data_IF_279099718814
#
_entry.id   IF_279099718814
#
_cell.length_a   1.000
_cell.length_b   1.000
_cell.length_c   1.000
_cell.angle_alpha   90.00
_cell.angle_beta   90.00
_cell.angle_gamma   90.00
#
_symmetry.space_group_name_H-M   'P 1'
#
loop_
_entity.id
_entity.type
_entity.pdbx_description
1 polymer ?
#
# COMPACT_ATOMS: atom_id res chain seq x y z
N UNK A 1 -24.49 -25.00 -7.93
CA UNK A 1 -22.87 -25.17 -7.48
C UNK A 1 -22.84 -26.48 -8.73
N UNK A 2 -21.88 -25.85 -9.94
CA UNK A 2 -21.30 -26.26 -11.04
C UNK A 2 -20.55 -27.81 -10.86
N UNK A 3 -20.62 -28.57 -11.78
CA UNK A 3 -20.00 -30.07 -11.17
C UNK A 3 -18.76 -29.73 -11.02
N UNK A 4 -17.91 -29.04 -11.10
CA UNK A 4 -16.30 -28.74 -11.42
C UNK A 4 -16.35 -27.35 -10.63
N UNK A 5 -16.77 -27.48 -9.16
CA UNK A 5 -16.81 -26.79 -7.71
C UNK A 5 -16.39 -25.41 -7.93
N UNK A 6 -16.69 -24.45 -9.12
CA UNK A 6 -16.46 -23.39 -9.63
C UNK A 6 -17.86 -22.34 -9.20
N UNK A 7 -18.12 -21.41 -8.27
CA UNK A 7 -18.50 -20.33 -8.18
C UNK A 7 -18.40 -19.31 -9.41
N UNK A 8 -19.25 -18.80 -10.07
CA UNK A 8 -19.82 -18.13 -10.88
C UNK A 8 -20.91 -16.76 -10.54
N UNK A 9 -20.44 -15.95 -10.65
CA UNK A 9 -21.47 -14.66 -10.56
C UNK A 9 -21.34 -13.75 -11.56
N UNK A 10 -22.40 -12.74 -11.71
CA UNK A 10 -22.48 -12.04 -13.45
C UNK A 10 -23.23 -11.17 -13.08
N UNK A 11 -23.30 -9.75 -13.11
CA UNK A 11 -23.70 -8.61 -13.00
C UNK A 11 -23.04 -7.66 -11.78
N UNK A 12 -23.41 -7.04 -10.79
CA UNK A 12 -23.60 -6.50 -9.42
C UNK A 12 -23.27 -7.82 -8.51
N UNK A 13 -21.95 -7.72 -8.60
CA UNK A 13 -21.40 -8.22 -7.59
C UNK A 13 -20.67 -7.68 -6.32
N UNK A 14 -21.45 -8.15 -4.81
CA UNK A 14 -20.90 -7.87 -3.57
C UNK A 14 -20.37 -8.65 -2.95
N UNK A 15 -19.31 -8.66 -2.10
CA UNK A 15 -18.22 -9.49 -1.62
C UNK A 15 -18.20 -8.26 0.16
N UNK A 16 -18.78 -9.07 1.26
CA UNK A 16 -18.10 -8.51 2.89
C UNK A 16 -17.60 -9.39 3.38
N UNK A 17 -16.19 -9.14 3.99
CA UNK A 17 -15.25 -9.60 4.57
C UNK A 17 -14.36 -9.01 5.14
N UNK A 18 -14.67 -9.49 6.53
CA UNK A 18 -13.47 -8.96 7.16
C UNK A 18 -13.51 -7.18 7.41
N UNK A 19 -14.82 -7.30 7.28
CA UNK A 19 -14.95 -5.55 7.73
C UNK A 19 -14.61 -4.70 6.57
N UNK A 20 -14.65 -5.53 5.42
CA UNK A 20 -14.28 -4.83 4.39
C UNK A 20 -15.18 -4.95 2.61
N UNK A 21 -15.63 -4.21 2.39
CA UNK A 21 -16.50 -4.59 0.97
C UNK A 21 -15.76 -4.15 -0.57
N UNK A 22 -16.00 -5.41 -1.22
CA UNK A 22 -15.93 -5.37 -2.55
C UNK A 22 -16.57 -5.45 -3.41
N UNK A 23 -16.62 -5.01 -4.68
CA UNK A 23 -17.53 -4.90 -5.19
C UNK A 23 -17.20 -5.03 -6.65
N UNK A 24 -17.74 -5.33 -7.97
CA UNK A 24 -17.81 -5.71 -8.86
C UNK A 24 -18.75 -6.26 -10.19
N UNK A 25 -18.05 -6.67 -11.39
CA UNK A 25 -19.02 -6.84 -12.44
C UNK A 25 -18.97 -8.54 -12.65
N UNK A 26 -18.09 -9.35 -12.49
CA UNK A 26 -17.84 -10.24 -12.74
C UNK A 26 -16.89 -11.11 -11.45
N UNK A 27 -17.39 -12.64 -11.34
CA UNK A 27 -16.30 -13.54 -10.19
C UNK A 27 -16.69 -14.95 -10.79
N UNK A 28 -15.85 -15.56 -11.41
CA UNK A 28 -15.10 -16.49 -11.37
C UNK A 28 -14.43 -17.04 -10.28
N UNK A 29 -14.42 -18.34 -9.65
CA UNK A 29 -13.54 -18.85 -8.62
C UNK A 29 -13.82 -20.24 -8.09
N UNK A 30 -12.75 -21.48 -8.51
CA UNK A 30 -12.51 -22.86 -7.89
C UNK A 30 -12.68 -22.45 -6.42
N UNK A 31 -13.59 -23.00 -6.01
CA UNK A 31 -13.95 -23.15 -4.50
C UNK A 31 -12.24 -23.93 -3.70
N UNK A 32 -12.30 -25.01 -4.24
CA UNK A 32 -11.47 -25.68 -3.48
C UNK A 32 -10.34 -25.21 -3.65
N UNK A 33 -9.65 -24.79 -4.75
CA UNK A 33 -8.12 -24.29 -4.79
C UNK A 33 -7.79 -22.74 -4.76
N UNK A 34 -9.18 -22.21 -4.65
CA UNK A 34 -9.26 -20.54 -4.73
C UNK A 34 -8.81 -19.73 -5.69
N UNK A 35 -8.61 -20.46 -7.34
CA UNK A 35 -8.13 -19.72 -8.21
C UNK A 35 -9.28 -19.60 -8.97
N UNK A 36 -9.27 -18.00 -9.22
CA UNK A 36 -10.29 -16.96 -10.43
C UNK A 36 -9.88 -16.05 -10.61
N UNK A 37 -11.01 -15.44 -10.68
CA UNK A 37 -10.37 -13.72 -11.02
C UNK A 37 -12.32 -13.14 -10.63
N UNK A 38 -11.69 -11.33 -9.82
CA UNK A 38 -12.91 -10.52 -10.14
C UNK A 38 -12.32 -9.54 -10.56
N UNK A 39 -13.80 -9.16 -11.83
CA UNK A 39 -13.35 -8.07 -12.48
C UNK A 39 -14.21 -6.95 -12.04
N UNK A 40 -13.82 -5.77 -12.42
CA UNK A 40 -13.88 -3.94 -12.12
C UNK A 40 -14.34 -3.85 -10.69
N UNK A 41 -13.27 -4.71 -9.96
CA UNK A 41 -13.24 -4.70 -8.35
C UNK A 41 -13.33 -2.98 -8.18
N UNK A 42 -14.41 -2.29 -6.92
CA UNK A 42 -14.28 -1.81 -6.56
C UNK A 42 -13.97 -2.38 -4.76
N UNK A 43 -13.19 -1.43 -3.79
CA UNK A 43 -12.67 -1.61 -2.22
C UNK A 43 -12.64 -0.72 -1.62
N UNK A 44 -13.86 -1.09 -0.66
CA UNK A 44 -13.54 -0.42 0.44
C UNK A 44 -13.51 -0.93 1.98
N UNK A 45 -11.43 -0.85 2.53
CA UNK A 45 -11.46 -1.13 3.84
C UNK A 45 -11.91 0.01 4.87
N UNK A 46 -13.16 -1.02 5.56
CA UNK A 46 -13.53 -0.20 6.82
C UNK A 46 -12.59 0.43 8.09
N UNK A 47 -11.82 -0.32 8.18
CA UNK A 47 -10.76 -0.14 9.23
C UNK A 47 -10.09 1.35 9.31
N UNK A 48 -9.31 1.79 8.13
CA UNK A 48 -8.56 2.60 7.56
C UNK A 48 -9.35 3.45 6.53
N UNK A 49 -10.42 3.28 5.92
CA UNK A 49 -11.12 4.50 5.62
C UNK A 49 -10.45 4.32 3.79
N UNK A 50 -9.62 3.66 3.71
CA UNK A 50 -8.71 3.19 2.87
C UNK A 50 -10.03 2.63 1.77
N UNK A 51 -9.86 3.22 0.33
CA UNK A 51 -10.90 2.64 -0.93
C UNK A 51 -10.23 2.63 -2.21
N UNK A 52 -9.94 2.31 -3.57
CA UNK A 52 -9.70 2.51 -4.71
C UNK A 52 -10.72 1.33 -5.49
N UNK A 53 -10.14 1.69 -6.68
CA UNK A 53 -10.41 0.43 -7.87
C UNK A 53 -9.44 -0.57 -8.68
N UNK A 54 -9.90 -1.48 -9.17
CA UNK A 54 -9.06 -2.43 -10.07
C UNK A 54 -9.84 -2.59 -10.96
N UNK A 55 -8.98 -2.84 -12.28
CA UNK A 55 -9.30 -3.86 -13.43
C UNK A 55 -9.73 -5.00 -13.28
N UNK A 56 -8.99 -5.64 -12.69
CA UNK A 56 -9.32 -6.96 -11.99
C UNK A 56 -8.47 -7.25 -11.02
N UNK A 57 -9.10 -8.58 -10.25
CA UNK A 57 -8.25 -9.26 -8.93
C UNK A 57 -7.94 -10.91 -9.64
N UNK A 58 -7.18 -11.23 -10.02
CA UNK A 58 -6.69 -12.73 -10.31
C UNK A 58 -6.47 -13.61 -8.63
N UNK A 59 -6.78 -14.66 -8.32
CA UNK A 59 -6.87 -14.87 -7.17
C UNK A 59 -5.98 -16.36 -8.04
N UNK A 60 -4.72 -16.12 -7.31
CA UNK A 60 -3.83 -17.45 -7.40
C UNK A 60 -3.88 -18.49 -6.52
N UNK A 61 -4.46 -18.45 -5.30
CA UNK A 61 -4.73 -19.26 -4.18
C UNK A 61 -5.49 -18.79 -3.10
N UNK A 62 -5.67 -19.22 -1.79
CA UNK A 62 -6.10 -18.30 -0.45
C UNK A 62 -5.19 -17.65 -0.08
N UNK A 63 -3.86 -17.79 -0.31
CA UNK A 63 -3.38 -16.46 0.30
C UNK A 63 -2.87 -15.27 -0.44
N UNK A 64 -2.69 -15.41 -1.97
CA UNK A 64 -1.99 -14.78 -2.87
C UNK A 64 -2.63 -14.36 -3.77
N UNK A 65 -2.91 -13.25 -4.03
CA UNK A 65 -3.65 -12.65 -5.49
C UNK A 65 -2.97 -11.27 -6.44
N UNK A 66 -3.29 -11.38 -7.55
CA UNK A 66 -2.90 -10.32 -8.24
C UNK A 66 -3.45 -9.18 -8.82
N UNK A 67 -3.34 -7.78 -8.11
CA UNK A 67 -4.07 -6.64 -8.65
C UNK A 67 -3.44 -6.22 -9.42
N UNK A 68 -4.43 -6.06 -10.55
CA UNK A 68 -4.38 -5.15 -12.09
C UNK A 68 -4.96 -3.70 -12.29
N UNK A 69 -4.07 -2.56 -12.07
CA UNK A 69 -4.77 -1.38 -12.45
C UNK A 69 -5.26 -1.20 -11.41
N UNK A 70 -4.42 -1.63 -9.89
CA UNK A 70 -5.15 -0.93 -8.78
C UNK A 70 -4.76 1.10 -8.48
N UNK A 71 -5.74 1.11 -8.19
CA UNK A 71 -5.71 2.81 -7.47
C UNK A 71 -5.74 2.46 -5.57
N UNK A 72 -5.60 3.89 -4.84
CA UNK A 72 -5.41 3.54 -3.53
C UNK A 72 -5.15 4.77 -3.20
N UNK A 73 -6.33 5.12 -2.19
CA UNK A 73 -6.10 6.39 -1.22
C UNK A 73 -7.00 6.33 -0.18
N UNK A 74 -6.47 7.28 1.17
CA UNK A 74 -7.49 7.64 2.41
C UNK A 74 -7.75 8.73 2.49
N UNK A 75 -8.15 9.57 1.30
CA UNK A 75 -9.11 10.62 1.07
C UNK A 75 -9.96 10.05 1.31
N UNK A 76 -10.82 11.20 2.43
CA UNK A 76 -12.43 10.71 2.74
C UNK A 76 -12.99 11.06 1.16
N UNK A 77 -14.05 10.55 0.95
CA UNK A 77 -15.15 10.72 0.08
C UNK A 77 -15.75 12.29 0.31
N UNK A 78 -15.98 13.24 -0.47
CA UNK A 78 -17.06 14.46 -0.01
C UNK A 78 -17.97 13.88 -1.02
N UNK A 79 -19.14 14.50 -0.89
CA UNK A 79 -20.43 14.31 -1.56
C UNK A 79 -19.99 15.06 -2.72
N UNK A 80 -20.16 15.22 -4.14
CA UNK A 80 -20.07 15.93 -4.74
C UNK A 80 -20.12 15.85 -6.92
N UNK A 81 -20.35 16.52 -7.27
CA UNK A 81 -20.22 16.00 -8.87
C UNK A 81 -18.75 16.24 -9.16
N UNK A 82 -18.03 16.68 -8.58
CA UNK A 82 -16.51 16.67 -9.40
C UNK A 82 -15.29 16.29 -7.67
N UNK A 83 -16.15 15.32 -6.71
CA UNK A 83 -14.87 14.89 -5.61
C UNK A 83 -13.66 14.61 -6.65
N UNK A 84 -12.24 14.24 -6.50
CA UNK A 84 -11.39 14.23 -6.36
C UNK A 84 -10.34 13.94 -5.34
N UNK A 85 -10.02 13.07 -5.32
CA UNK A 85 -9.10 13.07 -4.19
C UNK A 85 -7.70 13.57 -4.11
N UNK A 86 -7.23 14.07 -3.02
CA UNK A 86 -5.94 15.06 -2.75
C UNK A 86 -4.81 14.70 -3.50
N UNK A 87 -5.07 13.40 -3.04
CA UNK A 87 -3.77 11.91 -3.33
C UNK A 87 -4.18 10.51 -3.84
N UNK A 88 -3.63 9.82 -5.08
CA UNK A 88 -3.99 8.86 -5.03
C UNK A 88 -2.80 7.96 -5.67
N UNK A 89 -2.14 6.39 -5.35
CA UNK A 89 -1.56 5.87 -5.52
C UNK A 89 -1.99 4.88 -6.49
N UNK A 90 -1.56 5.13 -7.84
CA UNK A 90 -1.88 3.62 -9.28
C UNK A 90 -0.85 3.07 -9.63
N UNK A 91 -0.66 1.78 -9.74
CA UNK A 91 -0.14 1.36 -9.82
C UNK A 91 -0.70 -0.19 -10.71
N UNK A 92 0.16 -0.62 -11.94
CA UNK A 92 -0.26 -1.16 -12.81
C UNK A 92 -0.63 -2.78 -12.34
N UNK A 93 0.25 -3.39 -11.07
CA UNK A 93 -0.06 -4.65 -10.59
C UNK A 93 0.47 -4.26 -9.04
N UNK A 94 -0.53 -5.07 -8.28
CA UNK A 94 -0.04 -5.69 -6.94
C UNK A 94 -0.05 -6.80 -6.64
N UNK A 95 0.76 -7.59 -6.11
CA UNK A 95 0.94 -8.71 -5.30
C UNK A 95 0.68 -8.57 -4.19
N UNK A 96 -0.40 -9.70 -3.41
CA UNK A 96 -0.77 -9.72 -2.39
C UNK A 96 -0.06 -10.89 -1.61
N UNK A 97 0.45 -11.20 -1.35
CA UNK A 97 0.90 -13.00 -0.28
C UNK A 97 0.34 -12.46 0.94
N UNK A 98 -0.50 -12.95 1.31
CA UNK A 98 -1.09 -12.99 3.30
C UNK A 98 -0.42 -14.05 3.94
N UNK A 99 0.51 -15.12 3.55
CA UNK A 99 0.94 -15.90 4.07
C UNK A 99 2.52 -15.40 4.58
N UNK A 100 3.07 -14.43 3.84
CA UNK A 100 4.32 -13.76 3.87
C UNK A 100 3.79 -12.68 4.95
N UNK A 101 2.45 -11.80 4.54
CA UNK A 101 1.93 -11.18 5.52
C UNK A 101 2.26 -9.39 4.13
N UNK A 102 2.71 -9.89 3.29
CA UNK A 102 3.58 -8.89 2.67
C UNK A 102 2.64 -8.48 1.38
N UNK A 103 2.46 -6.84 0.84
CA UNK A 103 2.07 -6.64 -0.64
C UNK A 103 3.20 -5.45 -0.83
N UNK A 104 3.21 -5.92 -2.79
CA UNK A 104 3.96 -5.58 -3.68
C UNK A 104 3.47 -4.73 -4.26
N UNK A 105 4.08 -3.50 -4.81
CA UNK A 105 3.26 -3.09 -5.73
C UNK A 105 4.54 -2.77 -7.22
N UNK A 106 4.37 -2.87 -8.40
CA UNK A 106 4.77 -2.51 -9.08
C UNK A 106 4.85 -1.74 -10.17
N UNK A 107 5.67 -0.32 -10.82
CA UNK A 107 5.45 0.51 -11.63
C UNK A 107 3.77 1.55 -10.82
N UNK A 108 4.42 1.64 -9.57
CA UNK A 108 3.42 2.72 -8.97
C UNK A 108 3.51 4.10 -9.37
N UNK A 109 2.80 5.09 -9.64
CA UNK A 109 2.70 6.34 -9.47
C UNK A 109 2.11 7.06 -8.52
N UNK A 110 2.57 7.91 -7.72
CA UNK A 110 1.94 8.83 -6.82
C UNK A 110 1.07 9.96 -7.30
N UNK A 111 -0.09 10.22 -7.35
CA UNK A 111 -0.48 11.47 -8.13
C UNK A 111 -1.07 12.70 -6.82
N UNK A 112 -0.68 13.95 -7.20
CA UNK A 112 -1.55 14.80 -6.45
C UNK A 112 -2.34 15.97 -7.37
N UNK A 113 -3.60 15.45 -6.38
CA UNK A 113 -4.82 16.61 -7.50
C UNK A 113 -4.84 15.44 -9.04
N UNK A 114 -4.85 14.70 -9.27
CA UNK A 114 -4.56 14.08 -10.93
C UNK A 114 -3.24 14.48 -11.37
N UNK A 115 -2.48 15.18 -10.71
CA UNK A 115 -0.97 15.35 -11.58
C UNK A 115 0.21 14.13 -11.13
N UNK A 116 0.29 13.26 -12.14
CA UNK A 116 1.53 11.88 -11.13
C UNK A 116 2.82 13.19 -11.53
N UNK A 117 3.35 13.13 -9.82
CA UNK A 117 4.40 13.54 -8.95
C UNK A 117 5.73 12.72 -8.55
N UNK A 118 5.41 11.16 -8.61
CA UNK A 118 6.63 10.02 -8.04
C UNK A 118 6.29 8.95 -8.74
N UNK A 119 7.04 8.71 -9.91
CA UNK A 119 6.97 7.61 -10.33
C UNK A 119 7.68 6.74 -8.67
N UNK A 120 7.29 5.27 -9.05
CA UNK A 120 7.54 4.16 -7.80
C UNK A 120 7.73 3.03 -8.44
N UNK A 121 9.10 2.27 -9.00
CA UNK A 121 9.48 1.56 -10.20
C UNK A 121 8.65 -0.21 -8.79
N UNK A 122 8.58 0.01 -7.85
CA UNK A 122 8.94 -0.96 -6.64
C UNK A 122 8.48 -0.67 -5.38
N UNK A 123 7.72 -0.95 -4.68
CA UNK A 123 7.55 -0.33 -3.78
C UNK A 123 6.57 -2.01 -2.50
N UNK A 124 7.15 -2.41 -1.80
CA UNK A 124 6.60 -3.20 -0.68
C UNK A 124 6.15 -2.86 0.42
N UNK A 125 4.67 -3.38 0.81
CA UNK A 125 4.60 -2.73 2.35
C UNK A 125 3.71 -4.11 2.99
N UNK A 126 3.08 -3.85 4.11
CA UNK A 126 3.03 -4.97 5.21
C UNK A 126 1.26 -4.40 5.11
N UNK A 127 1.05 -6.03 4.89
CA UNK A 127 -0.68 -6.36 4.98
C UNK A 127 -1.42 -6.02 6.43
N UNK A 128 -0.03 -6.69 7.83
CA UNK A 128 -1.08 -6.50 8.73
C UNK A 128 -0.14 -5.71 9.86
N UNK A 129 -0.52 -5.18 10.83
CA UNK A 129 -0.12 -4.49 11.95
C UNK A 129 1.45 -4.76 12.59
N UNK A 130 1.99 -5.97 12.08
CA UNK A 130 2.78 -6.92 12.10
C UNK A 130 3.87 -5.52 11.85
N UNK A 131 5.24 -5.94 12.75
CA UNK A 131 6.70 -4.74 12.06
C UNK A 131 7.38 -5.24 11.16
N UNK A 132 7.43 -4.74 9.83
CA UNK A 132 8.29 -5.44 9.34
C UNK A 132 8.98 -4.51 8.31
N UNK A 133 10.78 -4.79 8.22
CA UNK A 133 11.59 -3.81 7.31
C UNK A 133 11.40 -3.60 6.23
N UNK A 134 11.43 -2.15 5.68
CA UNK A 134 11.20 -1.91 4.38
C UNK A 134 11.23 -0.18 4.14
N UNK A 135 10.53 0.07 3.19
CA UNK A 135 10.68 1.70 2.75
C UNK A 135 9.62 2.33 3.45
N UNK A 136 9.79 3.35 4.17
CA UNK A 136 8.01 3.85 4.75
C UNK A 136 7.94 5.31 3.20
N UNK A 137 6.63 5.57 3.65
CA UNK A 137 6.38 6.69 2.87
C UNK A 137 7.32 7.89 2.60
N UNK A 138 7.71 7.68 1.41
CA UNK A 138 8.64 9.33 1.41
C UNK A 138 8.29 10.93 1.83
N UNK A 139 8.92 11.42 2.08
CA UNK A 139 8.20 13.08 2.63
C UNK A 139 8.63 13.72 1.47
N UNK A 140 7.86 14.62 0.76
CA UNK A 140 7.63 15.80 0.11
C UNK A 140 7.89 16.97 0.45
N UNK A 141 8.84 17.98 0.41
CA UNK A 141 9.10 19.66 1.09
C UNK A 141 9.13 20.26 -0.16
N UNK A 142 8.56 22.11 -0.27
CA UNK A 142 9.52 22.23 -0.50
C UNK A 142 9.85 24.16 0.55
N UNK A 143 10.61 24.22 0.51
CA UNK A 143 10.97 25.91 1.49
C UNK A 143 12.00 26.29 0.84
N UNK A 144 11.94 27.63 1.09
CA UNK A 144 12.96 28.77 0.53
C UNK A 144 13.99 28.71 1.35
N UNK A 145 14.47 27.61 2.48
CA UNK A 145 15.75 27.29 2.86
C UNK A 145 16.09 26.42 2.02
N UNK A 146 15.70 24.96 2.49
CA UNK A 146 16.27 23.59 1.47
C UNK A 146 15.82 23.89 -0.09
N UNK A 147 15.21 24.38 -0.53
CA UNK A 147 14.24 24.01 -2.31
C UNK A 147 13.69 23.10 -1.80
N UNK A 148 13.33 22.48 -3.11
CA UNK A 148 13.22 21.14 -2.74
C UNK A 148 13.81 20.25 -2.26
N UNK A 149 12.75 19.29 -1.80
CA UNK A 149 13.29 18.56 -0.57
C UNK A 149 12.80 17.15 -0.64
N UNK A 150 13.07 15.98 -1.15
CA UNK A 150 12.96 14.46 -0.97
C UNK A 150 13.45 13.67 -0.21
N UNK A 151 12.62 13.42 1.23
CA UNK A 151 13.39 12.16 1.72
C UNK A 151 12.68 11.00 1.77
N UNK A 152 13.85 9.73 1.90
CA UNK A 152 13.18 8.21 1.48
C UNK A 152 13.97 7.50 3.01
N UNK A 153 12.79 7.58 3.97
CA UNK A 153 12.89 6.55 4.68
C UNK A 153 12.97 5.17 5.08
N UNK A 154 13.58 4.59 5.35
CA UNK A 154 13.88 3.02 5.35
C UNK A 154 13.82 2.29 6.99
N UNK A 155 12.80 1.60 7.09
CA UNK A 155 12.33 1.18 8.73
C UNK A 155 12.76 -0.26 8.62
N UNK A 156 13.87 -0.41 9.38
CA UNK A 156 14.80 -1.78 9.69
C UNK A 156 14.10 -2.70 11.01
N UNK A 157 13.40 -3.80 11.20
CA UNK A 157 13.08 -4.09 12.17
C UNK A 157 13.88 -5.22 12.57
N UNK A 158 15.00 -4.74 13.74
CA UNK A 158 16.09 -5.80 14.03
C UNK A 158 15.34 -6.86 15.03
N UNK A 159 14.95 -6.42 15.71
CA UNK A 159 14.49 -7.20 16.56
C UNK A 159 12.49 -7.04 17.45
N UNK A 160 12.42 -7.52 17.93
CA UNK A 160 10.90 -6.83 18.93
C UNK A 160 10.89 -5.98 19.55
N UNK A 161 12.37 -6.06 20.42
CA UNK A 161 12.61 -4.70 21.01
C UNK A 161 13.54 -3.89 20.47
N UNK A 162 13.61 -4.14 19.44
CA UNK A 162 14.93 -3.41 18.67
C UNK A 162 14.36 -2.58 17.47
N UNK A 163 14.47 -1.46 16.72
CA UNK A 163 14.57 -1.09 15.15
C UNK A 163 15.26 0.30 15.28
N UNK A 164 15.69 0.45 13.81
CA UNK A 164 16.05 1.66 13.05
C UNK A 164 15.21 2.13 12.46
N UNK A 165 15.43 3.52 11.89
CA UNK A 165 14.73 3.96 11.04
C UNK A 165 15.80 5.20 10.38
N UNK A 166 16.55 4.53 8.91
CA UNK A 166 17.43 5.03 8.18
C UNK A 166 16.74 6.19 7.15
N UNK A 167 17.49 7.28 7.26
CA UNK A 167 16.85 8.25 6.61
C UNK A 167 18.01 8.85 5.19
N UNK A 168 17.48 9.00 3.65
CA UNK A 168 18.18 9.83 2.81
C UNK A 168 17.56 11.02 2.58
N UNK A 169 17.95 11.96 2.87
CA UNK A 169 17.15 13.42 2.22
C UNK A 169 17.82 13.73 0.84
N UNK A 170 17.48 14.43 -0.22
CA UNK A 170 18.07 15.22 -1.16
C UNK A 170 17.47 16.34 -1.42
N UNK A 171 18.31 17.70 -1.00
CA UNK A 171 17.88 18.97 -0.52
C UNK A 171 18.26 19.78 -1.92
N UNK A 172 17.37 20.32 -2.62
CA UNK A 172 17.83 21.06 -4.08
C UNK A 172 19.03 22.33 -3.89
N UNK A 173 18.95 22.78 -2.52
CA UNK A 173 19.81 24.34 -2.16
C UNK A 173 21.37 23.72 -1.24
N UNK A 174 21.13 22.11 -0.47
CA UNK A 174 21.92 21.65 0.40
C UNK A 174 22.71 20.72 0.16
N UNK A 175 22.29 19.94 -1.32
CA UNK A 175 22.70 18.14 -1.28
C UNK A 175 21.79 17.15 -0.55
N UNK A 176 23.17 16.67 -0.13
CA UNK A 176 21.90 15.29 0.62
C UNK A 176 22.32 15.37 1.86
N UNK A 177 21.70 14.82 2.95
CA UNK A 177 21.84 14.71 4.34
C UNK A 177 20.94 12.98 4.34
N UNK A 178 22.23 12.74 5.22
CA UNK A 178 21.95 11.17 6.01
C UNK A 178 21.41 11.22 6.88
N UNK A 179 20.47 10.14 7.21
CA UNK A 179 19.95 10.67 9.13
C UNK A 179 19.94 8.76 9.21
N UNK A 180 19.92 8.76 10.76
CA UNK A 180 19.36 7.39 11.23
C UNK A 180 19.27 7.55 12.71
N UNK A 181 18.04 6.30 13.30
CA UNK A 181 17.09 6.48 14.72
C UNK A 181 17.20 5.59 15.28
N UNK A 182 18.17 4.92 15.88
CA UNK A 182 17.94 3.38 16.39
C UNK A 182 17.28 3.92 18.17
N UNK A 183 16.24 2.34 17.99
CA UNK A 183 15.51 2.41 19.52
C UNK A 183 15.29 1.13 19.83
N UNK A 184 15.75 1.03 21.59
CA UNK A 184 15.48 -0.12 21.87
C UNK A 184 14.87 -0.04 22.97
N UNK A 185 14.03 -0.82 23.64
CA UNK A 185 12.92 -1.14 24.57
C UNK A 185 13.39 -2.40 25.01
N UNK A 186 14.30 -2.60 26.37
CA UNK A 186 14.40 -3.69 26.95
C UNK A 186 13.63 -3.36 28.65
N UNK A 187 13.45 -4.84 29.36
CA UNK A 187 12.63 -5.16 30.45
C UNK A 187 12.93 -3.66 31.78
N UNK A 188 13.76 -3.27 31.57
CA UNK A 188 14.56 -2.66 32.74
C UNK A 188 14.90 -0.95 32.38
N UNK A 189 14.64 -0.75 30.72
CA UNK A 189 15.77 0.53 30.43
C UNK A 189 14.97 0.65 28.92
N UNK A 190 15.08 1.55 28.50
CA UNK A 190 14.71 2.49 27.08
C UNK A 190 15.52 3.50 26.77
N UNK A 191 15.58 3.15 25.32
CA UNK A 191 16.10 4.72 24.84
C UNK A 191 16.06 4.95 23.19
N UNK A 192 16.84 5.83 22.95
CA UNK A 192 17.08 6.28 21.20
C UNK A 192 17.83 7.20 20.97
N UNK A 193 18.90 6.73 20.25
CA UNK A 193 20.00 7.15 19.97
C UNK A 193 19.77 7.61 18.21
N UNK A 194 19.99 8.97 18.11
CA UNK A 194 19.69 9.90 16.58
C UNK A 194 21.19 10.17 16.15
N UNK A 195 21.50 10.17 14.83
CA UNK A 195 22.97 10.70 13.97
C UNK A 195 21.98 11.18 13.00
N UNK A 196 22.64 12.63 12.73
CA UNK A 196 22.27 13.17 11.14
C UNK A 196 23.98 13.48 10.53
N UNK A 197 23.97 13.64 9.49
CA UNK A 197 25.20 14.26 8.54
C UNK A 197 24.63 14.90 7.25
#
# INVERSE_FOLDING_TARGET
>A
TAPDDTARASGPVRINRAGNVYEGTALELRVDAFEGFFSDARYQFLRNGAHGDAARVDFIDRDRADVLNATYTTCTREEGQSWQPDWVLRADRIHIDQAEEVGTADHAVLEFKGVPLLPIPYISFPLSDKRKSGLLPPTLGLNSVNGFEYAQPYYWNIAPHRDATLQAAIMAKRGVQLGGEFRYLEPSYQGQVRADV
#
